data_IF_679727562567
#
_entry.id   IF_679727562567
#
_cell.length_a   1.000
_cell.length_b   1.000
_cell.length_c   1.000
_cell.angle_alpha   90.00
_cell.angle_beta   90.00
_cell.angle_gamma   90.00
#
_symmetry.space_group_name_H-M   'P 1'
#
loop_
_entity.id
_entity.type
_entity.pdbx_description
1 polymer ?
#
# COMPACT_ATOMS: atom_id res chain seq x y z
N UNK A 1 62.11 1.12 -5.81
CA UNK A 1 60.94 1.99 -6.82
C UNK A 1 60.45 0.39 -7.99
N UNK A 2 59.47 0.12 -7.28
CA UNK A 2 58.16 -0.23 -8.40
C UNK A 2 57.09 -1.35 -7.55
N UNK A 3 55.65 -0.19 -7.76
CA UNK A 3 54.30 -0.72 -7.50
C UNK A 3 53.90 -0.73 -6.14
N UNK A 4 53.73 0.59 -5.57
CA UNK A 4 52.16 0.90 -5.65
C UNK A 4 50.76 -0.08 -5.13
N UNK A 5 51.02 -0.04 -3.47
CA UNK A 5 49.77 0.62 -2.73
C UNK A 5 47.99 -0.26 -3.40
N UNK A 6 48.39 -1.16 -2.57
CA UNK A 6 46.94 -1.83 -2.93
C UNK A 6 46.60 -2.54 -1.76
N UNK A 7 46.34 -2.44 -0.64
CA UNK A 7 45.28 -2.96 0.51
C UNK A 7 44.74 -2.04 1.52
N UNK A 8 44.25 -1.21 1.53
CA UNK A 8 43.49 -0.03 2.30
C UNK A 8 42.26 0.29 1.93
N UNK A 9 41.64 -0.35 1.19
CA UNK A 9 40.07 -0.31 0.84
C UNK A 9 39.18 -0.48 0.87
N UNK A 10 39.01 -1.88 1.95
CA UNK A 10 37.95 -2.86 2.05
C UNK A 10 37.04 -2.53 2.81
N UNK A 11 37.14 -1.28 3.26
CA UNK A 11 35.72 -0.41 3.97
C UNK A 11 34.88 -0.20 2.88
N UNK A 12 34.27 -1.19 2.46
CA UNK A 12 33.44 -0.90 1.36
C UNK A 12 32.38 -1.60 1.78
N UNK A 13 32.04 -1.18 3.04
CA UNK A 13 30.78 -2.06 4.12
C UNK A 13 30.13 -1.00 4.57
N UNK A 14 30.26 0.55 4.20
CA UNK A 14 29.64 1.26 4.92
C UNK A 14 28.41 1.75 3.45
N UNK A 15 27.92 0.48 2.88
CA UNK A 15 26.89 0.47 2.75
C UNK A 15 25.56 0.14 3.08
N UNK A 16 25.12 0.48 4.74
CA UNK A 16 23.79 0.26 5.16
C UNK A 16 23.49 2.18 4.75
N UNK A 17 22.80 2.16 3.44
CA UNK A 17 21.54 2.64 3.03
C UNK A 17 20.81 2.15 3.74
N UNK A 18 20.77 2.19 5.03
CA UNK A 18 19.28 2.27 6.16
C UNK A 18 18.49 2.89 5.15
N UNK A 19 16.92 2.51 4.57
CA UNK A 19 16.20 3.13 4.30
C UNK A 19 15.37 2.75 5.62
N UNK A 20 15.55 3.64 6.65
CA UNK A 20 14.76 3.73 7.37
C UNK A 20 13.21 4.47 6.78
N UNK A 21 12.83 4.21 6.31
CA UNK A 21 11.13 4.68 5.74
C UNK A 21 10.35 4.07 7.26
N UNK A 22 11.48 4.65 8.49
CA UNK A 22 9.86 5.07 9.67
C UNK A 22 8.93 5.31 8.96
N UNK A 23 7.66 4.63 8.13
CA UNK A 23 6.64 4.99 7.61
C UNK A 23 6.32 5.48 9.27
N UNK A 24 5.77 6.28 9.87
CA UNK A 24 5.15 6.24 10.76
C UNK A 24 3.51 5.77 10.84
N UNK A 25 2.72 5.90 9.76
CA UNK A 25 2.17 4.76 8.94
C UNK A 25 2.08 4.73 7.80
N UNK A 26 1.89 3.11 7.22
CA UNK A 26 1.24 2.98 5.96
C UNK A 26 -0.10 3.20 5.49
N UNK A 27 0.06 3.66 4.27
CA UNK A 27 -1.59 4.00 3.83
C UNK A 27 -1.55 2.83 2.31
N UNK A 28 -2.32 2.27 2.43
CA UNK A 28 -2.66 1.01 1.30
C UNK A 28 -4.27 1.29 0.59
N UNK A 29 -3.91 1.85 -0.65
CA UNK A 29 -4.74 2.15 -1.52
C UNK A 29 -5.07 1.55 -2.13
N UNK A 30 -6.56 0.79 -2.35
CA UNK A 30 -7.36 -0.25 -2.96
C UNK A 30 -8.21 0.62 -4.30
N UNK A 31 -7.56 0.99 -5.57
CA UNK A 31 -9.15 1.35 -6.54
C UNK A 31 -9.21 0.04 -7.47
N UNK A 32 -10.68 -0.37 -6.76
CA UNK A 32 -12.07 -1.18 -8.03
C UNK A 32 -12.68 -1.27 -9.35
N UNK A 33 -12.21 -2.04 -9.83
CA UNK A 33 -13.20 -2.07 -11.12
C UNK A 33 -14.15 -3.11 -10.98
N UNK A 34 -15.26 -2.52 -11.17
CA UNK A 34 -16.04 -3.69 -11.38
C UNK A 34 -16.01 -4.76 -12.63
N UNK A 35 -16.33 -5.82 -13.08
CA UNK A 35 -16.85 -6.23 -14.69
C UNK A 35 -17.18 -5.90 -14.63
N UNK A 36 -18.28 -5.96 -15.87
CA UNK A 36 -19.66 -5.50 -16.26
C UNK A 36 -20.71 -6.53 -15.96
N UNK A 37 -20.39 -8.06 -15.93
CA UNK A 37 -21.84 -9.13 -15.46
C UNK A 37 -21.96 -8.88 -13.78
N UNK A 38 -20.94 -8.53 -12.71
CA UNK A 38 -21.20 -7.96 -11.42
C UNK A 38 -22.47 -7.05 -11.12
N UNK A 39 -23.27 -8.34 -10.37
CA UNK A 39 -24.71 -7.51 -10.43
C UNK A 39 -24.51 -6.61 -9.07
N UNK A 40 -25.35 -5.89 -9.12
CA UNK A 40 -25.21 -4.95 -7.54
C UNK A 40 -25.02 -5.62 -6.30
N UNK A 41 -25.77 -6.57 -5.92
CA UNK A 41 -25.95 -7.55 -4.75
C UNK A 41 -24.72 -7.79 -4.62
N UNK A 42 -23.65 -8.61 -5.61
CA UNK A 42 -22.35 -8.95 -5.68
C UNK A 42 -21.17 -7.89 -5.27
N UNK A 43 -21.79 -6.61 -6.18
CA UNK A 43 -20.97 -5.33 -5.84
C UNK A 43 -21.39 -5.10 -4.17
N UNK A 44 -22.55 -4.48 -3.89
CA UNK A 44 -22.66 -4.63 -2.23
C UNK A 44 -22.53 -5.54 -0.88
N UNK A 45 -22.20 -7.05 -1.51
CA UNK A 45 -21.17 -7.81 -0.89
C UNK A 45 -20.19 -7.36 -0.54
N UNK A 46 -19.43 -6.90 -1.62
CA UNK A 46 -17.81 -6.73 -1.72
C UNK A 46 -17.92 -4.98 -0.92
N UNK A 47 -18.07 -4.13 -1.13
CA UNK A 47 -18.46 -2.91 -0.34
C UNK A 47 -18.62 -3.23 1.32
N UNK A 48 -19.28 -4.35 1.61
CA UNK A 48 -19.88 -4.29 3.52
C UNK A 48 -18.60 -5.38 3.68
N UNK A 49 -18.27 -5.85 2.92
CA UNK A 49 -17.06 -7.22 3.40
C UNK A 49 -15.69 -6.16 3.48
N UNK A 50 -15.70 -5.25 2.23
CA UNK A 50 -14.12 -4.10 2.83
C UNK A 50 -14.86 -3.33 3.94
N UNK A 51 -15.68 -2.61 4.06
CA UNK A 51 -15.59 -1.81 5.21
C UNK A 51 -16.25 -2.53 6.62
N UNK A 52 -16.16 -3.80 6.74
CA UNK A 52 -16.03 -4.30 7.90
C UNK A 52 -14.42 -5.04 7.82
N UNK A 53 -13.59 -4.99 7.14
CA UNK A 53 -12.53 -5.36 6.92
C UNK A 53 -11.51 -4.93 9.03
N UNK A 54 -11.92 -3.37 9.12
CA UNK A 54 -11.23 -2.65 10.64
C UNK A 54 -11.71 -3.43 11.69
N UNK A 55 -13.19 -4.33 11.77
CA UNK A 55 -13.45 -4.99 12.88
C UNK A 55 -13.09 -6.41 12.77
N UNK A 56 -12.30 -7.37 11.44
CA UNK A 56 -12.11 -8.39 11.37
C UNK A 56 -10.30 -8.39 11.68
N UNK A 57 -9.07 -7.44 11.03
CA UNK A 57 -8.15 -7.38 10.71
C UNK A 57 -7.62 -6.45 12.33
N UNK A 58 -7.22 -7.12 13.56
CA UNK A 58 -6.41 -6.04 14.60
C UNK A 58 -5.81 -4.55 14.15
N UNK A 59 -4.93 -5.06 12.88
CA UNK A 59 -3.73 -4.69 12.39
C UNK A 59 -4.22 -3.12 11.56
N UNK A 60 -5.37 -3.23 11.59
CA UNK A 60 -6.00 -1.87 10.27
C UNK A 60 -6.64 -0.72 11.49
N UNK A 61 -5.67 -0.05 11.51
CA UNK A 61 -5.84 1.52 12.06
C UNK A 61 -6.74 2.26 11.83
N UNK A 62 -7.25 2.50 10.59
CA UNK A 62 -8.50 3.07 9.63
C UNK A 62 -8.44 2.63 8.78
N UNK A 63 -10.08 2.31 8.26
CA UNK A 63 -10.18 2.00 6.81
C UNK A 63 -11.58 3.58 6.56
N UNK A 64 -11.41 3.93 5.39
CA UNK A 64 -12.39 4.90 4.77
C UNK A 64 -12.52 4.54 3.08
N UNK A 65 -13.71 4.48 2.93
CA UNK A 65 -14.05 3.91 1.25
C UNK A 65 -15.26 5.07 0.80
N UNK A 66 -15.20 5.23 -0.53
CA UNK A 66 -16.18 5.86 -1.11
C UNK A 66 -16.42 5.23 -2.65
N UNK A 67 -17.50 5.66 -3.17
CA UNK A 67 -17.37 5.66 -5.12
C UNK A 67 -16.64 7.02 -5.50
N UNK A 68 -16.46 6.65 -6.93
CA UNK A 68 -15.30 8.04 -7.21
C UNK A 68 -16.89 8.73 -7.89
N UNK A 69 -16.21 10.59 -7.64
CA UNK A 69 -17.52 11.05 -8.07
C UNK A 69 -16.73 12.50 -8.97
N UNK A 70 -15.66 12.24 -9.12
CA UNK A 70 -14.38 12.97 -10.28
C UNK A 70 -15.15 13.51 -11.33
N UNK A 71 -14.97 14.55 -11.86
CA UNK A 71 -15.24 15.33 -13.05
C UNK A 71 -13.94 15.61 -13.98
N UNK A 72 -12.78 14.70 -13.44
CA UNK A 72 -11.67 15.37 -14.23
C UNK A 72 -11.00 14.18 -15.52
N UNK A 73 -11.98 12.84 -15.30
CA UNK A 73 -11.81 11.56 -16.42
C UNK A 73 -10.86 10.91 -16.51
N UNK A 74 -9.86 11.26 -14.65
CA UNK A 74 -8.69 10.38 -14.83
C UNK A 74 -8.70 8.99 -14.26
N UNK A 75 -10.50 8.98 -14.07
CA UNK A 75 -10.15 7.45 -12.79
C UNK A 75 -9.73 5.96 -14.20
N UNK A 76 -9.54 6.20 -14.83
CA UNK A 76 -9.59 5.02 -15.75
C UNK A 76 -10.45 3.39 -15.47
N UNK A 77 -11.88 3.95 -15.26
CA UNK A 77 -12.28 3.12 -14.91
C UNK A 77 -12.62 2.27 -13.65
N UNK A 78 -12.10 2.92 -12.92
CA UNK A 78 -11.84 2.85 -11.54
C UNK A 78 -13.33 3.52 -10.73
N UNK A 79 -13.84 2.54 -9.83
CA UNK A 79 -15.76 3.04 -9.42
C UNK A 79 -15.41 3.13 -7.97
N UNK A 80 -14.58 2.24 -7.45
CA UNK A 80 -14.11 2.49 -5.65
C UNK A 80 -13.27 2.52 -5.11
N UNK A 81 -12.81 3.38 -3.99
CA UNK A 81 -11.41 3.37 -3.36
C UNK A 81 -11.68 3.21 -2.31
N UNK A 82 -10.80 2.28 -1.77
CA UNK A 82 -10.42 1.88 -0.23
C UNK A 82 -8.94 2.66 0.56
N UNK A 83 -9.30 3.13 1.49
CA UNK A 83 -7.70 3.67 1.89
C UNK A 83 -7.72 2.88 3.59
N UNK A 84 -6.88 2.38 3.24
CA UNK A 84 -6.35 1.25 4.65
C UNK A 84 -5.11 1.97 5.58
N UNK A 85 -5.01 2.18 6.88
CA UNK A 85 -3.90 2.55 7.51
C UNK A 85 -3.79 1.41 8.62
N UNK A 86 -1.89 1.26 8.45
CA UNK A 86 -1.71 0.17 9.37
C UNK A 86 -0.35 1.36 10.04
N UNK A 87 0.22 0.10 10.76
CA UNK A 87 1.62 0.97 11.46
C UNK A 87 2.61 0.79 11.20
N UNK A 88 3.12 -0.14 10.33
CA UNK A 88 3.99 -0.75 9.21
C UNK A 88 3.68 -1.17 7.88
N UNK A 89 4.92 -1.75 7.22
CA UNK A 89 4.69 -2.62 6.35
C UNK A 89 4.73 -4.09 6.93
N UNK A 90 4.89 -4.34 7.56
CA UNK A 90 5.01 -6.20 8.02
C UNK A 90 3.67 -6.40 8.69
N UNK A 91 2.78 -5.12 9.09
CA UNK A 91 1.27 -5.35 9.31
C UNK A 91 0.38 -5.10 8.46
N UNK A 92 1.26 -4.54 7.30
CA UNK A 92 0.41 -4.73 5.98
C UNK A 92 0.09 -6.30 5.49
N UNK A 93 1.21 -6.97 5.45
CA UNK A 93 1.63 -8.12 5.11
C UNK A 93 1.44 -9.77 5.82
N UNK A 94 0.70 -9.43 6.83
CA UNK A 94 0.53 -10.47 7.85
C UNK A 94 -1.02 -11.02 7.64
#
# INVERSE_FOLDING_TARGET
>A
MKILTIVLCSIAFLGLTMNTRAAEKLQHVVSLKFKAAASPEDIKKVETAFAALKQKIPEIVSLEWGTNVSKEKKDKGFTHCFILSFKSEQDCDT
#
